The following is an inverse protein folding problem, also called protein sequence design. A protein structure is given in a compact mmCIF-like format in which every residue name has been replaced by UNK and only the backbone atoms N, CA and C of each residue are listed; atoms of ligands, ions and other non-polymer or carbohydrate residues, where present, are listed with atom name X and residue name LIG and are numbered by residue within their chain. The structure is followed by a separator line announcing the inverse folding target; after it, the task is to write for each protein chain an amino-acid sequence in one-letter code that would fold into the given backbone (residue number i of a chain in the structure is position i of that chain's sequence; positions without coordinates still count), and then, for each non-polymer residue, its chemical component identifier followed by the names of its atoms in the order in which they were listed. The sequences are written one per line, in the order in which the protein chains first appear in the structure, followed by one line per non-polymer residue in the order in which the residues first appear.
data_IF_762848305810
#
_entry.id   IF_762848305810
#
_cell.length_a   1.000
_cell.length_b   1.000
_cell.length_c   1.000
_cell.angle_alpha   90.00
_cell.angle_beta   90.00
_cell.angle_gamma   90.00
#
_symmetry.space_group_name_H-M   'P 1'
#
loop_
_entity.id
_entity.type
_entity.pdbx_description
1 polymer ?
#
# COMPACT_ATOMS: atom_id res chain seq x y z
N UNK A 1 3.80 -15.86 27.08
CA UNK A 1 5.14 -16.82 26.55
C UNK A 1 4.90 -16.99 25.47
N UNK A 2 5.30 -16.62 24.45
CA UNK A 2 4.87 -17.13 22.91
C UNK A 2 6.55 -16.74 22.00
N UNK A 3 7.75 -16.88 22.65
CA UNK A 3 8.86 -16.50 21.82
C UNK A 3 9.74 -18.15 21.92
N UNK A 4 8.31 -19.44 21.98
CA UNK A 4 9.04 -20.78 22.06
C UNK A 4 8.75 -21.84 20.93
N UNK A 5 7.74 -20.77 19.75
CA UNK A 5 7.43 -21.64 18.96
C UNK A 5 8.05 -20.90 17.72
N UNK A 6 8.37 -22.26 16.71
CA UNK A 6 8.54 -21.27 15.40
C UNK A 6 8.33 -20.18 14.71
N UNK A 7 9.22 -19.59 14.20
CA UNK A 7 8.51 -18.34 13.46
C UNK A 7 8.36 -18.51 11.93
N UNK A 8 7.46 -19.12 12.03
CA UNK A 8 6.97 -19.26 10.25
C UNK A 8 5.99 -18.03 9.89
N UNK A 9 6.09 -16.84 9.93
CA UNK A 9 5.13 -15.91 9.54
C UNK A 9 3.84 -15.98 8.58
N UNK A 10 3.13 -15.77 8.00
CA UNK A 10 2.30 -15.88 6.90
C UNK A 10 1.91 -14.52 6.65
N UNK A 11 1.91 -13.35 6.05
CA UNK A 11 1.89 -12.32 5.87
C UNK A 11 0.51 -11.88 4.50
N UNK A 12 -0.84 -11.59 4.77
CA UNK A 12 -1.74 -11.41 4.17
C UNK A 12 -1.51 -9.59 3.76
N UNK A 13 -1.47 -8.89 2.65
CA UNK A 13 -1.16 -7.37 2.22
C UNK A 13 -2.34 -7.23 1.74
N UNK A 14 -3.08 -6.28 1.94
CA UNK A 14 -4.23 -5.60 1.31
C UNK A 14 -3.19 -4.12 1.13
N UNK A 15 -3.77 -3.81 -0.23
CA UNK A 15 -3.58 -2.36 -0.61
C UNK A 15 -4.72 -1.64 -1.55
N UNK A 16 -4.84 -0.33 -0.85
CA UNK A 16 -5.94 0.81 -1.29
C UNK A 16 -5.34 1.98 -1.45
N UNK A 17 -5.20 2.33 -2.78
CA UNK A 17 -5.29 3.60 -3.30
C UNK A 17 -6.41 4.70 -3.68
N UNK A 18 -6.56 5.82 -2.74
CA UNK A 18 -7.60 7.13 -3.08
C UNK A 18 -6.45 7.54 -3.68
N UNK A 19 -7.14 8.65 -4.05
CA UNK A 19 -6.77 9.90 -4.55
C UNK A 19 -7.89 11.10 -4.84
N UNK A 20 -7.91 11.85 -4.49
CA UNK A 20 -8.47 13.29 -4.81
C UNK A 20 -8.01 14.56 -4.87
N UNK A 21 -8.62 15.35 -6.10
CA UNK A 21 -8.43 16.77 -6.24
C UNK A 21 -8.40 17.79 -4.99
N UNK A 22 -7.47 18.48 -4.41
CA UNK A 22 -7.40 19.72 -3.80
C UNK A 22 -7.48 20.84 -4.40
N UNK A 23 -6.84 20.71 -5.37
CA UNK A 23 -6.34 22.08 -5.76
C UNK A 23 -6.71 21.84 -7.68
N UNK A 24 -6.54 23.16 -8.50
CA UNK A 24 -5.93 23.08 -9.64
C UNK A 24 -4.57 22.16 -9.82
N UNK A 25 -4.85 21.12 -10.70
CA UNK A 25 -4.01 20.76 -10.86
C UNK A 25 -2.72 20.00 -9.45
N UNK A 26 -3.28 19.74 -8.42
CA UNK A 26 -2.97 19.34 -6.70
C UNK A 26 -3.87 18.19 -6.92
N UNK A 27 -3.34 17.32 -6.59
CA UNK A 27 -3.56 15.97 -6.09
C UNK A 27 -3.04 15.34 -4.86
N UNK A 28 -4.31 14.76 -4.03
CA UNK A 28 -3.79 14.27 -3.09
C UNK A 28 -4.15 12.62 -3.11
N UNK A 29 -3.17 11.65 -3.27
CA UNK A 29 -2.85 10.56 -3.41
C UNK A 29 -2.70 9.86 -1.77
N UNK A 30 -3.51 9.06 -1.76
CA UNK A 30 -3.22 7.81 -0.30
C UNK A 30 -3.30 6.52 -0.46
N UNK A 31 -2.04 6.01 -0.08
CA UNK A 31 -2.00 4.52 -0.51
C UNK A 31 -2.03 4.11 0.99
N UNK A 32 -2.71 3.81 1.10
CA UNK A 32 -3.64 2.14 2.37
C UNK A 32 -2.78 1.33 2.40
N UNK A 33 -1.81 0.43 3.32
CA UNK A 33 -1.71 -0.84 3.50
C UNK A 33 -1.99 -1.47 4.78
N UNK A 34 -2.70 -2.36 4.56
CA UNK A 34 -3.02 -3.16 5.48
C UNK A 34 -1.94 -4.56 5.54
N UNK A 35 -1.61 -5.03 6.68
CA UNK A 35 -0.54 -5.85 6.96
C UNK A 35 -0.94 -7.05 8.16
N UNK A 36 -1.50 -7.97 7.26
CA UNK A 36 -2.08 -8.75 8.93
C UNK A 36 -0.94 -10.08 8.61
N UNK A 37 -0.33 -10.27 9.86
CA UNK A 37 0.75 -11.38 9.80
C UNK A 37 0.53 -12.23 11.24
N UNK A 38 0.09 -13.49 10.71
CA UNK A 38 -0.17 -14.89 11.56
C UNK A 38 1.15 -15.80 11.48
N UNK A 39 0.65 -16.75 12.90
CA UNK A 39 1.72 -17.90 12.79
C UNK A 39 1.26 -19.03 13.72
N UNK A 40 0.85 -19.99 13.30
CA UNK A 40 0.53 -21.21 13.75
C UNK A 40 -1.35 -20.86 13.58
N UNK A 41 -1.98 -20.31 12.86
CA UNK A 41 -2.97 -19.72 12.47
C UNK A 41 -3.38 -19.27 13.39
N UNK A 42 -3.00 -18.24 13.98
CA UNK A 42 -3.07 -17.16 14.93
C UNK A 42 -2.80 -16.21 14.76
N UNK A 43 -3.43 -14.88 14.87
CA UNK A 43 -2.59 -13.34 14.43
C UNK A 43 -1.63 -12.78 15.46
N UNK A 44 -0.65 -12.58 15.00
CA UNK A 44 0.60 -12.17 15.47
C UNK A 44 0.08 -10.61 15.76
N UNK A 45 0.17 -9.80 14.62
CA UNK A 45 0.16 -8.24 14.98
C UNK A 45 -0.63 -8.01 13.49
N UNK A 46 -1.49 -6.96 13.38
CA UNK A 46 -2.01 -6.40 12.05
C UNK A 46 -1.55 -4.56 12.46
N UNK A 47 -1.45 -4.51 11.22
CA UNK A 47 -0.43 -3.16 10.99
C UNK A 47 -1.53 -2.64 9.75
N UNK A 48 -1.85 -1.29 9.92
CA UNK A 48 -2.80 -0.58 8.95
C UNK A 48 -2.03 0.93 8.85
N UNK A 49 -1.56 1.27 7.89
CA UNK A 49 -0.61 2.34 7.54
C UNK A 49 -1.29 2.78 6.48
N UNK A 50 -1.14 4.68 6.46
CA UNK A 50 -1.92 5.58 5.20
C UNK A 50 -1.05 6.69 5.02
N UNK A 51 -0.09 6.60 3.59
CA UNK A 51 0.68 7.34 3.64
C UNK A 51 0.34 8.29 2.51
N UNK A 52 0.19 9.20 2.38
CA UNK A 52 -0.22 10.23 2.05
C UNK A 52 0.95 11.32 1.05
N UNK A 53 0.75 11.78 0.43
CA UNK A 53 1.28 12.76 -1.03
C UNK A 53 0.59 13.64 -1.07
N UNK A 54 1.18 14.90 -1.59
CA UNK A 54 0.66 15.69 -2.51
C UNK A 54 1.54 16.23 -3.77
N UNK A 55 0.92 15.22 -5.19
CA UNK A 55 1.40 15.66 -6.37
C UNK A 55 0.98 16.95 -7.37
N UNK A 56 1.65 17.72 -7.59
CA UNK A 56 1.33 18.47 -8.66
C UNK A 56 1.03 17.74 -10.21
N UNK A 57 0.34 17.81 -10.80
CA UNK A 57 0.22 16.91 -12.02
C UNK A 57 -0.53 17.80 -13.02
N UNK A 58 0.11 18.34 -14.07
CA UNK A 58 -0.15 19.46 -14.94
C UNK A 58 0.00 19.11 -16.40
N UNK A 59 -0.67 19.07 -17.27
CA UNK A 59 -0.38 18.35 -19.22
C UNK A 59 -0.59 17.19 -19.37
N UNK A 60 -1.53 16.24 -18.85
CA UNK A 60 -1.38 15.39 -19.31
C UNK A 60 -3.27 14.78 -19.78
N UNK A 61 -3.12 14.17 -20.32
CA UNK A 61 -4.30 13.60 -20.64
C UNK A 61 -4.91 13.37 -19.70
N UNK A 62 -6.51 13.12 -20.04
CA UNK A 62 -7.40 12.36 -18.66
C UNK A 62 -7.24 11.04 -18.14
N UNK A 63 -7.00 9.95 -18.95
CA UNK A 63 -6.02 8.67 -19.56
C UNK A 63 -4.81 8.69 -18.78
N UNK A 64 -4.03 9.38 -19.12
CA UNK A 64 -2.58 9.25 -18.28
C UNK A 64 -2.88 9.96 -16.87
N UNK A 65 -3.75 10.87 -16.78
CA UNK A 65 -3.56 11.10 -15.07
C UNK A 65 -3.99 9.75 -14.51
N UNK A 66 -5.17 9.67 -14.80
CA UNK A 66 -5.54 8.37 -14.15
C UNK A 66 -4.54 7.27 -13.75
N UNK A 67 -3.79 6.81 -15.07
CA UNK A 67 -2.60 6.20 -14.67
C UNK A 67 -1.16 6.72 -13.64
N UNK A 68 -1.00 7.98 -14.00
CA UNK A 68 0.00 8.96 -12.82
C UNK A 68 -0.54 8.54 -11.41
N UNK A 69 -1.85 8.84 -11.21
CA UNK A 69 -2.92 8.89 -10.06
C UNK A 69 -2.93 7.26 -9.39
N UNK A 70 -3.45 6.31 -10.32
CA UNK A 70 -3.61 4.81 -9.70
C UNK A 70 -1.84 3.99 -9.70
N UNK A 71 -0.97 4.48 -10.06
CA UNK A 71 0.15 3.38 -10.12
C UNK A 71 1.41 4.76 -10.02
N UNK A 72 1.54 5.35 -10.59
CA UNK A 72 2.83 6.26 -10.34
C UNK A 72 2.84 6.76 -9.01
N UNK A 73 1.80 7.52 -8.68
CA UNK A 73 2.24 8.05 -6.88
C UNK A 73 2.27 7.02 -5.79
N UNK A 74 1.23 5.92 -5.80
CA UNK A 74 1.60 5.46 -4.97
C UNK A 74 3.01 4.10 -4.77
N UNK A 75 3.28 4.18 -6.23
CA UNK A 75 4.82 3.61 -6.27
C UNK A 75 6.22 4.23 -5.54
N UNK A 76 5.70 5.68 -6.01
CA UNK A 76 6.31 6.51 -5.47
C UNK A 76 6.45 6.52 -3.69
N UNK A 77 5.11 6.29 -3.54
CA UNK A 77 5.40 6.46 -1.87
C UNK A 77 5.27 5.51 -1.04
N UNK A 78 5.08 4.25 -1.77
CA UNK A 78 5.46 2.13 -1.38
C UNK A 78 6.58 2.55 -0.58
N UNK A 79 8.22 2.73 -0.86
CA UNK A 79 8.71 3.01 -0.21
C UNK A 79 8.96 3.69 1.49
N UNK A 80 8.39 4.79 1.23
CA UNK A 80 7.71 5.57 2.61
C UNK A 80 7.34 4.72 3.76
N UNK A 81 5.63 3.97 3.06
CA UNK A 81 5.11 3.00 3.89
C UNK A 81 5.78 1.67 4.35
N UNK A 82 6.71 1.70 3.58
CA UNK A 82 7.80 -0.47 3.65
C UNK A 82 8.87 -0.28 4.86
N UNK A 83 9.04 1.48 4.72
CA UNK A 83 10.09 1.60 6.30
C UNK A 83 9.76 1.92 7.24
N UNK A 84 8.37 2.14 7.53
CA UNK A 84 7.37 2.71 8.32
C UNK A 84 6.49 1.61 9.00
N UNK A 85 6.29 0.64 7.93
CA UNK A 85 5.87 -0.49 8.47
C UNK A 85 6.99 -1.55 9.32
N UNK A 86 8.33 -1.67 8.65
CA UNK A 86 9.54 -2.24 9.39
C UNK A 86 10.02 -1.40 10.50
N UNK A 87 9.68 0.02 10.86
CA UNK A 87 9.96 0.24 11.89
C UNK A 87 9.04 -0.20 13.45
N UNK A 88 7.87 -0.14 12.76
CA UNK A 88 6.77 -0.51 13.50
C UNK A 88 6.65 -1.66 14.04
N UNK A 89 7.00 -2.44 13.15
CA UNK A 89 6.87 -4.18 13.40
C UNK A 89 8.57 -4.35 14.34
N UNK A 90 9.40 -3.55 14.24
CA UNK A 90 10.52 -3.78 15.33
C UNK A 90 10.36 -3.24 16.29
N UNK A 91 9.51 -2.13 16.38
CA UNK A 91 9.13 -1.74 17.71
C UNK A 91 8.41 -2.54 18.71
N UNK A 92 7.79 -3.27 17.93
CA UNK A 92 6.92 -4.51 18.63
C UNK A 92 7.55 -5.57 19.59
N UNK A 93 8.75 -5.75 18.85
CA UNK A 93 9.12 -7.14 19.31
C UNK A 93 9.48 -8.16 18.69
N UNK A 94 8.67 -7.76 17.39
CA UNK A 94 8.92 -9.12 16.25
C UNK A 94 10.50 -8.71 15.22
N UNK A 95 10.25 -10.16 14.88
CA UNK A 95 11.62 -10.15 13.50
C UNK A 95 10.92 -8.97 12.46
N UNK A 96 11.97 -8.20 11.76
CA UNK A 96 11.74 -7.17 10.53
C UNK A 96 11.17 -7.80 9.80
N UNK A 97 10.00 -7.76 9.07
CA UNK A 97 8.93 -7.50 8.09
C UNK A 97 9.29 -6.69 7.17
N UNK A 98 9.66 -7.09 5.62
CA UNK A 98 10.39 -6.42 4.58
C UNK A 98 9.16 -6.65 3.64
N UNK A 99 8.23 -5.70 3.31
CA UNK A 99 7.75 -6.44 2.33
C UNK A 99 7.86 -6.39 0.55
N UNK A 100 7.77 -7.19 -0.15
CA UNK A 100 8.19 -7.09 -1.23
C UNK A 100 7.92 -6.11 -1.78
N UNK A 101 8.67 -6.10 -3.13
CA UNK A 101 8.00 -4.99 -4.26
C UNK A 101 6.44 -5.25 -4.67
N UNK A 102 6.12 -4.20 -5.03
CA UNK A 102 4.60 -4.30 -5.48
C UNK A 102 4.20 -3.89 -6.88
N UNK A 103 4.11 -4.38 -7.84
CA UNK A 103 4.02 -3.71 -9.46
C UNK A 103 2.31 -3.14 -9.22
N UNK A 104 2.29 -1.87 -9.24
CA UNK A 104 1.22 -1.01 -9.00
C UNK A 104 0.81 -0.26 -10.08
N UNK A 105 1.61 -0.90 -11.63
CA UNK A 105 0.65 -0.54 -12.99
C UNK A 105 -0.23 -2.03 -13.00
N UNK A 106 0.03 -3.23 -12.30
CA UNK A 106 -0.66 -4.21 -12.74
C UNK A 106 -1.69 -4.09 -11.54
N UNK A 107 -1.94 -3.72 -10.37
CA UNK A 107 -3.35 -3.43 -9.58
C UNK A 107 -3.73 -2.31 -10.32
N UNK A 108 -3.37 -1.30 -10.98
CA UNK A 108 -3.96 -0.30 -11.50
C UNK A 108 -5.09 -1.04 -13.22
N UNK A 109 -4.50 -1.58 -13.55
CA UNK A 109 -4.98 -2.49 -14.60
C UNK A 109 -6.28 -3.15 -14.16
N UNK A 110 -5.75 -4.22 -12.75
CA UNK A 110 -6.91 -4.82 -12.08
C UNK A 110 -8.41 -4.16 -11.99
N UNK A 111 -7.68 -3.01 -10.99
CA UNK A 111 -9.06 -2.17 -10.73
C UNK A 111 -9.85 -1.40 -11.84
N UNK A 112 -8.84 -1.04 -12.80
CA UNK A 112 -9.66 -0.90 -14.03
C UNK A 112 -10.96 -1.71 -15.01
N UNK A 113 -9.89 -3.40 -14.81
CA UNK A 113 -10.98 -4.48 -15.18
C UNK A 113 -12.17 -4.73 -14.15
N UNK A 114 -11.68 -4.38 -13.12
CA UNK A 114 -13.15 -4.65 -11.79
C UNK A 114 -14.38 -3.43 -12.40
N UNK A 115 -13.87 -2.32 -12.29
CA UNK A 115 -15.20 -1.15 -12.78
C UNK A 115 -15.38 -1.61 -13.82
N UNK A 116 -15.08 -1.50 -15.08
CA UNK A 116 -15.53 -1.86 -16.13
C UNK A 116 -16.93 -3.28 -16.28
N UNK A 117 -16.06 -3.96 -15.12
CA UNK A 117 -17.39 -5.21 -14.98
C UNK A 117 -18.49 -5.15 -14.14
N UNK A 118 -18.44 -3.93 -12.93
CA UNK A 118 -19.39 -3.77 -12.30
C UNK A 118 -20.18 -1.93 -13.16
N UNK A 119 -19.97 -1.47 -14.08
CA UNK A 119 -20.71 -1.36 -14.91
C UNK A 119 -21.42 -1.50 -16.41
#
# INVERSE_FOLDING_TARGET
HTFSEEWQPEVNLNLETKSHRIQDHVHEVVLSITATVSTNKKTAFLIEVHQAGLFAINGFKEDQLHHLLGSVCPNILFPYVREVISDIVMRGGFPQLILAPVNFDALYMQHMEKTAKQA
#
